data_IF_548661410304
#
_entry.id   IF_548661410304
#
_cell.length_a   1.000
_cell.length_b   1.000
_cell.length_c   1.000
_cell.angle_alpha   90.00
_cell.angle_beta   90.00
_cell.angle_gamma   90.00
#
_symmetry.space_group_name_H-M   'P 1'
#
loop_
_entity.id
_entity.type
_entity.pdbx_description
1 polymer ?
#
# COMPACT_ATOMS: atom_id res chain seq x y z
N UNK A 1 8.27 -17.72 18.37
CA UNK A 1 9.74 -17.73 17.76
C UNK A 1 9.14 -17.62 16.37
N UNK A 2 9.59 -16.24 16.26
CA UNK A 2 9.33 -15.65 14.46
C UNK A 2 10.06 -16.78 13.12
N UNK A 3 9.43 -17.44 12.77
CA UNK A 3 9.90 -18.86 11.61
C UNK A 3 10.81 -17.29 11.01
N UNK A 4 11.96 -17.38 10.89
CA UNK A 4 12.64 -16.97 10.09
C UNK A 4 12.42 -17.75 8.21
N UNK A 5 11.73 -18.05 7.81
CA UNK A 5 11.77 -18.49 6.37
C UNK A 5 12.93 -17.91 5.55
N UNK A 6 13.19 -18.86 5.04
CA UNK A 6 14.75 -18.79 4.46
C UNK A 6 14.47 -17.06 3.28
N UNK A 7 14.88 -16.00 3.06
CA UNK A 7 15.07 -15.17 1.87
C UNK A 7 14.79 -15.39 0.53
N UNK A 8 13.71 -14.48 -0.09
CA UNK A 8 13.49 -14.69 -1.21
C UNK A 8 14.77 -14.78 -2.00
N UNK A 9 15.16 -15.01 -3.24
CA UNK A 9 16.23 -15.41 -4.10
C UNK A 9 15.63 -13.62 -4.43
N UNK A 10 16.63 -13.12 -5.00
CA UNK A 10 16.34 -11.88 -5.75
C UNK A 10 15.75 -11.80 -6.86
N UNK A 11 14.92 -10.70 -7.87
CA UNK A 11 14.22 -11.21 -9.20
C UNK A 11 14.68 -11.27 -10.13
N UNK A 12 14.83 -12.31 -10.82
CA UNK A 12 15.33 -12.32 -12.16
C UNK A 12 14.94 -11.21 -13.65
N UNK A 13 16.00 -11.15 -14.12
CA UNK A 13 15.80 -9.73 -15.04
C UNK A 13 14.24 -10.21 -15.89
N UNK A 14 13.37 -9.41 -16.15
CA UNK A 14 12.59 -10.00 -16.90
C UNK A 14 10.96 -10.35 -15.96
N UNK A 15 11.25 -10.61 -15.23
CA UNK A 15 10.29 -11.46 -13.93
C UNK A 15 9.42 -10.03 -13.02
N UNK A 16 8.29 -9.88 -13.18
CA UNK A 16 7.40 -9.85 -12.15
C UNK A 16 7.06 -10.32 -11.18
N UNK A 17 7.13 -9.97 -9.66
CA UNK A 17 7.52 -10.72 -8.38
C UNK A 17 5.91 -10.37 -8.14
N UNK A 18 4.71 -10.73 -7.46
CA UNK A 18 3.78 -10.72 -7.35
C UNK A 18 3.64 -10.93 -5.78
N UNK A 19 3.60 -10.38 -4.36
CA UNK A 19 3.60 -10.49 -3.19
C UNK A 19 2.50 -10.02 -2.32
N UNK A 20 1.51 -11.44 -2.28
CA UNK A 20 0.64 -10.72 -1.25
C UNK A 20 1.30 -10.90 0.27
N UNK A 21 0.98 -9.81 0.99
CA UNK A 21 1.40 -9.63 2.54
C UNK A 21 0.08 -9.82 3.34
N UNK A 22 -0.72 -9.46 2.92
CA UNK A 22 -2.04 -9.89 3.30
C UNK A 22 -3.47 -9.41 2.33
N UNK A 23 -4.51 -10.07 3.40
CA UNK A 23 -5.78 -9.83 2.06
C UNK A 23 -5.66 -10.91 1.51
N UNK A 24 -5.21 -11.65 1.99
CA UNK A 24 -6.15 -13.45 1.00
C UNK A 24 -6.28 -14.39 2.20
N UNK A 25 -7.39 -14.79 1.75
CA UNK A 25 -8.29 -15.73 2.24
C UNK A 25 -8.91 -15.12 4.03
N UNK A 26 -8.64 -13.50 3.92
CA UNK A 26 -9.02 -13.14 5.17
C UNK A 26 -9.72 -11.23 4.99
N UNK A 27 -10.13 -10.87 5.36
CA UNK A 27 -11.01 -9.71 5.19
C UNK A 27 -10.08 -8.95 6.36
N UNK A 28 -9.25 -7.91 5.04
CA UNK A 28 -8.44 -7.09 6.32
C UNK A 28 -7.13 -7.17 5.50
N UNK A 29 -6.36 -6.34 5.92
CA UNK A 29 -4.73 -6.52 6.06
C UNK A 29 -4.44 -6.35 4.76
N UNK A 30 -5.09 -5.70 3.88
CA UNK A 30 -4.99 -5.95 2.44
C UNK A 30 -3.97 -5.02 2.02
N UNK A 31 -2.46 -5.37 1.27
CA UNK A 31 -1.69 -5.64 1.20
C UNK A 31 -1.05 -6.15 0.25
N UNK A 32 -0.38 -5.49 -1.11
CA UNK A 32 0.25 -6.82 -2.00
C UNK A 32 1.77 -5.60 -2.75
N UNK A 33 2.43 -6.82 -2.81
CA UNK A 33 3.87 -5.80 -2.97
C UNK A 33 4.28 -5.91 -4.81
N UNK A 34 4.23 -5.45 -5.49
CA UNK A 34 5.04 -5.94 -7.50
C UNK A 34 6.06 -5.28 -6.64
N UNK A 35 7.38 -6.18 -7.37
CA UNK A 35 8.87 -5.86 -7.77
C UNK A 35 8.89 -6.72 -9.04
N UNK A 36 9.51 -5.39 -9.70
CA UNK A 36 9.94 -5.28 -10.69
C UNK A 36 11.45 -5.26 -11.35
N UNK A 37 12.75 -5.72 -11.54
CA UNK A 37 13.98 -5.23 -11.32
C UNK A 37 14.22 -4.77 -10.12
N UNK A 38 14.95 -3.22 -9.78
CA UNK A 38 14.84 -3.06 -8.95
C UNK A 38 13.74 -1.85 -8.09
N UNK A 39 12.92 -1.69 -8.69
CA UNK A 39 11.71 -1.56 -8.81
C UNK A 39 10.51 -1.75 -7.95
N UNK A 40 10.18 -0.81 -7.09
CA UNK A 40 8.67 -1.93 -6.11
C UNK A 40 7.28 -0.46 -5.63
N UNK A 41 6.44 -1.62 -6.29
CA UNK A 41 5.36 -0.52 -6.00
C UNK A 41 4.25 -1.11 -5.20
N UNK A 42 3.79 -1.02 -4.18
CA UNK A 42 2.85 -1.32 -3.31
C UNK A 42 1.61 -0.86 -3.40
N UNK A 43 0.16 -1.70 -3.12
CA UNK A 43 -0.69 -1.95 -3.36
C UNK A 43 -1.69 -1.81 -1.96
N UNK A 44 -2.49 -0.84 -1.20
CA UNK A 44 -2.91 -0.80 -0.13
C UNK A 44 -2.19 -0.88 0.97
N UNK A 45 -2.61 -0.57 2.26
CA UNK A 45 -1.71 -0.94 3.30
C UNK A 45 -2.89 -1.00 4.48
N UNK A 46 -3.54 -1.87 4.63
CA UNK A 46 -4.96 -1.51 5.38
C UNK A 46 -4.48 -2.19 6.81
N UNK A 47 -5.76 -2.16 7.61
CA UNK A 47 -5.27 -2.67 8.68
C UNK A 47 -6.42 -3.75 9.12
N UNK A 48 -6.39 -4.98 9.75
CA UNK A 48 -7.38 -6.15 10.21
C UNK A 48 -7.51 -5.91 11.76
N UNK A 49 -9.00 -5.94 12.01
CA UNK A 49 -9.54 -5.56 13.22
C UNK A 49 -9.34 -6.80 14.01
N UNK A 50 -9.28 -7.21 15.21
CA UNK A 50 -8.77 -8.08 16.01
C UNK A 50 -10.03 -9.11 16.08
N UNK A 51 -9.93 -10.39 16.33
CA UNK A 51 -11.13 -11.24 16.93
C UNK A 51 -11.23 -11.41 18.33
N UNK A 52 -12.43 -12.09 18.35
CA UNK A 52 -12.53 -11.93 19.98
C UNK A 52 -11.36 -13.17 21.00
N UNK A 53 -10.80 -13.75 20.44
CA UNK A 53 -9.80 -14.57 20.99
C UNK A 53 -7.87 -13.53 21.24
N UNK A 54 -8.00 -12.53 21.04
CA UNK A 54 -6.69 -11.29 20.87
C UNK A 54 -6.99 -10.10 21.44
N UNK A 55 -7.70 -10.63 23.14
CA UNK A 55 -7.52 -9.47 24.11
C UNK A 55 -6.17 -8.83 23.95
N UNK A 56 -6.65 -7.01 24.01
CA UNK A 56 -5.74 -6.12 24.20
C UNK A 56 -4.81 -5.48 22.83
N UNK A 57 -5.51 -6.38 21.18
CA UNK A 57 -5.25 -6.01 20.81
C UNK A 57 -5.95 -4.94 19.83
N UNK A 58 -5.54 -3.77 19.70
CA UNK A 58 -6.41 -2.77 18.90
C UNK A 58 -6.55 -3.21 17.14
N UNK A 59 -5.36 -3.76 16.71
CA UNK A 59 -5.46 -3.65 15.09
C UNK A 59 -4.15 -4.82 14.75
N UNK A 60 -4.00 -5.02 13.62
CA UNK A 60 -3.41 -6.47 13.14
C UNK A 60 -3.07 -5.44 11.76
N UNK A 61 -1.55 -5.41 11.61
CA UNK A 61 -0.92 -4.98 10.75
C UNK A 61 -0.13 -5.72 9.70
N UNK A 62 -0.40 -5.24 7.99
CA UNK A 62 0.88 -6.40 7.37
C UNK A 62 2.37 -6.20 7.92
N UNK A 63 2.96 -7.61 7.76
CA UNK A 63 4.10 -8.02 7.93
C UNK A 63 5.12 -7.28 6.49
N UNK A 64 5.46 -6.23 7.38
CA UNK A 64 6.65 -5.49 6.17
C UNK A 64 7.88 -5.82 6.28
N UNK A 65 8.64 -7.11 7.23
CA UNK A 65 10.02 -7.85 6.82
C UNK A 65 10.52 -8.14 5.98
N UNK A 66 9.45 -8.03 4.14
CA UNK A 66 10.31 -8.67 3.20
C UNK A 66 10.82 -7.18 2.56
N UNK A 67 10.32 -6.08 3.12
CA UNK A 67 10.48 -4.82 2.50
C UNK A 67 11.60 -4.09 2.93
N UNK A 68 12.36 -4.01 4.49
CA UNK A 68 13.72 -4.07 4.78
C UNK A 68 14.95 -4.24 3.72
N UNK A 69 15.34 -2.88 4.25
CA UNK A 69 16.27 -2.47 2.96
C UNK A 69 15.89 -2.08 1.83
N UNK A 70 14.93 -1.83 1.10
CA UNK A 70 14.32 -1.81 -0.16
C UNK A 70 13.69 -0.61 0.06
N UNK A 71 13.61 0.01 1.06
CA UNK A 71 12.85 1.57 1.17
C UNK A 71 13.27 2.20 -0.38
N UNK A 72 14.41 2.30 -0.88
CA UNK A 72 15.09 3.33 -2.08
C UNK A 72 14.28 2.96 -2.86
N UNK A 73 13.70 1.52 -3.28
CA UNK A 73 13.81 0.74 -4.04
C UNK A 73 11.98 0.98 -4.42
N UNK A 74 11.07 1.24 -3.32
CA UNK A 74 9.49 1.61 -3.58
C UNK A 74 9.06 3.27 -4.32
N UNK A 75 8.68 3.08 -5.38
CA UNK A 75 8.43 4.36 -6.00
C UNK A 75 7.30 4.87 -6.35
N UNK A 76 6.49 3.79 -5.37
CA UNK A 76 4.80 4.85 -4.76
C UNK A 76 4.01 2.98 -3.84
N UNK A 77 3.22 4.09 -3.11
CA UNK A 77 2.38 3.40 -2.69
C UNK A 77 0.76 3.78 -3.59
N UNK A 78 -0.03 2.92 -3.87
CA UNK A 78 -1.25 3.20 -4.75
C UNK A 78 -2.31 2.76 -3.73
N UNK A 79 -3.51 3.32 -3.42
CA UNK A 79 -4.79 3.18 -2.68
C UNK A 79 -5.49 3.14 -3.27
N UNK A 80 -6.17 1.92 -3.83
CA UNK A 80 -7.56 1.83 -4.19
C UNK A 80 -9.08 2.67 -4.13
N UNK A 81 -9.20 2.73 -2.58
CA UNK A 81 -10.39 3.65 -2.09
C UNK A 81 -9.95 3.20 -0.37
N UNK A 82 -10.71 4.71 0.36
CA UNK A 82 -10.65 5.30 1.79
C UNK A 82 -10.78 3.63 3.00
N UNK A 83 -11.69 2.86 2.46
CA UNK A 83 -11.66 1.96 3.71
C UNK A 83 -10.34 1.55 4.29
N UNK A 84 -10.66 1.19 5.76
CA UNK A 84 -9.99 1.25 6.57
C UNK A 84 -8.67 -0.17 6.42
N UNK A 85 -9.17 -1.51 6.15
CA UNK A 85 -9.10 -2.28 5.92
C UNK A 85 -8.01 -2.16 4.11
N UNK A 86 -8.04 -0.64 3.86
CA UNK A 86 -7.42 -0.24 2.51
C UNK A 86 -6.02 0.47 2.85
N UNK A 87 -6.48 1.70 3.76
CA UNK A 87 -5.85 2.40 4.32
C UNK A 87 -5.43 3.01 5.90
N UNK A 88 -5.66 2.01 7.02
CA UNK A 88 -5.49 1.70 7.96
C UNK A 88 -4.13 1.61 8.63
N UNK A 89 -3.25 0.84 8.07
CA UNK A 89 -1.87 0.71 8.02
C UNK A 89 -1.23 1.62 7.47
N UNK A 90 -1.71 2.52 6.94
CA UNK A 90 -0.66 3.62 6.16
C UNK A 90 0.26 4.44 7.27
N UNK A 91 -0.40 5.34 8.35
CA UNK A 91 0.07 6.07 8.96
C UNK A 91 1.17 5.86 9.84
N UNK A 92 1.04 3.93 9.91
CA UNK A 92 2.37 3.49 10.91
C UNK A 92 3.48 2.62 9.97
N UNK A 93 3.11 2.61 8.99
CA UNK A 93 4.16 2.15 7.54
C UNK A 93 4.54 2.51 6.96
N UNK A 94 4.10 3.91 6.34
CA UNK A 94 4.47 4.68 5.36
C UNK A 94 5.88 5.23 6.29
N UNK A 95 5.92 5.69 7.14
CA UNK A 95 7.37 6.45 8.08
C UNK A 95 8.70 5.07 8.16
N UNK A 96 8.24 3.81 8.35
CA UNK A 96 8.83 2.53 8.36
C UNK A 96 9.14 2.14 6.72
N UNK A 97 8.76 3.16 5.71
CA UNK A 97 9.16 2.37 4.20
C UNK A 97 10.11 3.97 3.80
N UNK A 98 10.14 4.75 4.67
CA UNK A 98 10.91 5.60 4.27
C UNK A 98 10.33 6.59 3.53
N UNK A 99 8.92 6.83 3.71
CA UNK A 99 7.57 8.01 3.36
C UNK A 99 7.76 8.02 1.44
N UNK A 100 7.29 6.96 0.97
CA UNK A 100 7.45 6.82 -0.63
C UNK A 100 6.16 7.43 -0.85
N UNK A 101 6.37 8.20 -2.31
CA UNK A 101 4.95 8.80 -2.63
C UNK A 101 4.01 8.42 -2.69
N UNK A 102 2.62 8.52 -2.11
CA UNK A 102 1.40 7.45 -1.79
C UNK A 102 0.61 8.92 -3.37
N UNK A 103 -0.05 7.38 -4.07
CA UNK A 103 -0.98 7.93 -4.99
C UNK A 103 -2.69 7.28 -4.88
N UNK A 104 -3.55 8.16 -4.71
CA UNK A 104 -5.02 7.48 -5.11
C UNK A 104 -5.58 8.85 -5.17
N UNK A 105 -7.04 8.56 -5.47
CA UNK A 105 -8.12 9.99 -5.99
C UNK A 105 -8.44 11.06 -4.54
N UNK A 106 -8.97 12.11 -4.81
CA UNK A 106 -9.05 13.00 -3.80
C UNK A 106 -9.59 12.54 -2.52
N UNK A 107 -10.91 11.95 -2.20
CA UNK A 107 -11.40 11.63 -1.11
C UNK A 107 -10.30 10.09 -0.27
N UNK A 108 -9.97 9.72 -0.83
CA UNK A 108 -8.85 8.63 -0.58
C UNK A 108 -7.68 9.25 -0.03
N UNK A 109 -7.30 10.32 -0.31
CA UNK A 109 -6.28 11.67 0.09
C UNK A 109 -6.54 11.86 0.84
N UNK A 110 -7.76 12.78 1.43
CA UNK A 110 -8.18 13.12 2.17
C UNK A 110 -8.32 12.62 3.75
N UNK A 111 -8.78 11.00 3.48
CA UNK A 111 -9.16 10.42 4.92
C UNK A 111 -7.68 9.66 5.36
N UNK A 112 -6.56 9.33 4.63
CA UNK A 112 -5.36 9.14 4.74
C UNK A 112 -5.00 10.06 5.86
N UNK A 113 -4.85 11.46 5.05
CA UNK A 113 -4.24 12.30 5.66
C UNK A 113 -5.02 12.93 7.08
N UNK A 114 -6.33 12.40 7.46
CA UNK A 114 -6.66 12.57 8.66
C UNK A 114 -6.42 11.34 9.69
N UNK A 115 -6.49 10.10 9.08
CA UNK A 115 -6.06 9.09 9.80
C UNK A 115 -4.48 9.52 10.33
N UNK A 116 -4.06 10.06 9.14
CA UNK A 116 -2.25 10.67 9.81
C UNK A 116 -2.04 11.62 10.96
N UNK A 117 -2.99 12.61 10.70
CA UNK A 117 -3.38 13.32 12.10
C UNK A 117 -3.79 12.79 12.87
N UNK A 118 -4.68 12.03 13.44
CA UNK A 118 -5.14 10.80 14.40
C UNK A 118 -3.88 10.03 15.42
N UNK A 119 -3.26 9.43 13.76
CA UNK A 119 -2.38 8.58 14.61
C UNK A 119 -1.08 9.47 15.23
N UNK A 120 -0.61 10.74 14.42
CA UNK A 120 0.20 11.56 15.31
C UNK A 120 -0.01 12.98 14.64
N UNK A 121 -0.64 13.64 15.28
CA UNK A 121 -0.58 15.49 14.88
C UNK A 121 0.70 16.28 14.04
N UNK A 122 0.23 16.75 13.02
CA UNK A 122 1.27 16.98 12.31
C UNK A 122 2.07 16.46 11.20
N UNK A 123 2.10 14.99 11.18
CA UNK A 123 2.42 13.92 10.66
C UNK A 123 1.80 14.24 9.04
N UNK A 124 0.87 14.44 8.56
CA UNK A 124 0.27 13.91 7.68
C UNK A 124 0.99 15.25 6.33
N UNK A 125 2.00 16.52 7.22
CA UNK A 125 2.93 16.84 6.55
C UNK A 125 4.19 16.19 5.76
N UNK A 126 4.42 15.08 6.18
CA UNK A 126 5.43 14.25 5.50
C UNK A 126 4.81 13.63 4.25
N UNK A 127 3.73 13.42 4.13
CA UNK A 127 3.27 12.73 2.99
C UNK A 127 3.45 13.58 1.79
N UNK A 128 3.68 12.49 0.88
CA UNK A 128 4.42 12.89 -0.67
C UNK A 128 3.27 12.67 -1.40
N UNK A 129 2.53 13.38 -2.15
CA UNK A 129 1.49 12.89 -2.58
C UNK A 129 1.39 13.37 -4.01
N UNK A 130 0.67 11.93 -4.32
CA UNK A 130 0.27 12.15 -6.08
C UNK A 130 -1.10 12.15 -6.43
N UNK A 131 -2.05 12.62 -6.40
CA UNK A 131 -3.46 12.98 -6.96
C UNK A 131 -3.74 11.96 -8.09
N UNK A 132 -4.14 11.13 -7.91
CA UNK A 132 -5.13 10.64 -9.22
C UNK A 132 -6.10 11.80 -9.45
N UNK A 133 -6.57 13.02 -10.66
CA UNK A 133 -7.40 13.41 -11.21
C UNK A 133 -8.83 12.82 -11.62
N UNK A 134 -8.36 11.87 -12.78
CA UNK A 134 -9.02 11.11 -13.35
C UNK A 134 -8.78 9.81 -13.71
N UNK A 135 -9.58 9.15 -14.27
CA UNK A 135 -9.11 7.36 -14.62
C UNK A 135 -8.16 7.52 -15.45
N UNK A 136 -8.54 8.30 -16.49
CA UNK A 136 -7.60 8.67 -17.90
C UNK A 136 -6.17 9.00 -17.41
N UNK A 137 -5.83 9.23 -16.12
CA UNK A 137 -4.66 9.38 -15.82
C UNK A 137 -3.36 8.08 -15.78
N UNK A 138 -1.75 8.43 -16.18
CA UNK A 138 -1.17 7.64 -16.30
C UNK A 138 -0.39 7.81 -15.40
N UNK A 139 0.37 7.28 -14.72
CA UNK A 139 1.49 7.79 -13.40
C UNK A 139 2.77 6.88 -13.87
N UNK A 140 3.65 7.46 -13.98
CA UNK A 140 4.90 6.54 -14.51
C UNK A 140 5.82 6.10 -12.46
N UNK A 141 5.91 4.76 -12.13
CA UNK A 141 6.70 4.29 -11.02
C UNK A 141 7.77 3.56 -11.08
N UNK A 142 8.71 4.00 -11.63
CA UNK A 142 10.28 3.58 -12.04
C UNK A 142 9.96 2.63 -13.26
N UNK A 143 10.06 2.02 -13.37
CA UNK A 143 9.92 0.47 -14.89
C UNK A 143 8.20 0.13 -14.69
N UNK A 144 7.57 0.86 -13.68
CA UNK A 144 5.99 0.25 -13.84
C UNK A 144 5.56 1.51 -14.25
N UNK A 145 4.21 1.57 -14.84
CA UNK A 145 3.25 2.51 -15.24
C UNK A 145 2.04 1.65 -14.69
N UNK A 146 1.58 3.17 -14.14
CA UNK A 146 0.18 2.80 -13.26
C UNK A 146 -1.49 3.10 -14.17
N UNK A 147 -1.69 2.84 -14.50
CA UNK A 147 -3.12 3.33 -15.34
C UNK A 147 -4.49 3.22 -14.55
N UNK A 148 -5.30 3.51 -14.33
CA UNK A 148 -6.75 3.69 -13.28
C UNK A 148 -8.00 2.98 -14.11
N UNK A 149 -9.18 2.55 -13.64
CA UNK A 149 -10.12 2.44 -14.01
C UNK A 149 -11.14 2.51 -13.09
N UNK A 150 -12.44 2.78 -13.03
CA UNK A 150 -13.66 3.37 -12.21
C UNK A 150 -13.97 1.57 -11.78
N UNK A 151 -14.27 1.60 -10.21
CA UNK A 151 -15.22 0.25 -9.95
C UNK A 151 -15.69 1.07 -8.71
N UNK A 152 -17.49 0.02 -8.85
CA UNK A 152 -18.54 0.64 -8.23
C UNK A 152 -18.21 -0.04 -6.80
N UNK A 153 -18.29 0.57 -5.43
CA UNK A 153 -18.27 0.60 -4.04
C UNK A 153 -18.98 1.32 -3.45
N UNK A 154 -18.58 0.74 -1.95
CA UNK A 154 -20.08 1.68 -1.02
C UNK A 154 -19.49 2.92 -1.00
N UNK A 155 -18.40 3.02 -1.27
CA UNK A 155 -17.43 4.52 -1.08
C UNK A 155 -17.13 5.00 -2.39
N UNK A 156 -16.97 6.38 -2.27
CA UNK A 156 -16.60 7.21 -3.83
C UNK A 156 -15.43 7.09 -3.92
N UNK A 157 -14.44 7.77 -4.87
CA UNK A 157 -13.15 7.66 -5.47
C UNK A 157 -12.59 5.78 -4.97
N UNK A 158 -13.53 5.37 -5.60
CA UNK A 158 -12.58 3.92 -5.62
C UNK A 158 -12.69 3.45 -7.08
N UNK A 159 -10.78 3.08 -7.34
CA UNK A 159 -10.24 2.81 -8.43
C UNK A 159 -9.36 1.23 -8.98
N UNK A 160 -9.93 0.92 -9.36
CA UNK A 160 -8.68 -0.42 -10.35
C UNK A 160 -8.03 0.23 -10.89
N UNK A 161 -6.41 -0.92 -10.70
CA UNK A 161 -5.37 -0.39 -10.83
C UNK A 161 -4.77 -1.76 -12.24
N UNK A 162 -4.33 -0.38 -13.08
CA UNK A 162 -3.44 -1.57 -14.01
C UNK A 162 -2.00 -0.89 -13.83
N UNK A 163 -1.20 -2.62 -13.63
CA UNK A 163 0.63 -2.11 -13.45
C UNK A 163 1.03 -2.44 -14.91
N UNK A 164 1.35 -1.54 -15.88
CA UNK A 164 2.47 -1.98 -17.02
C UNK A 164 3.87 -2.57 -16.38
N UNK A 165 4.60 -3.54 -17.00
CA UNK A 165 5.86 -3.38 -16.88
C UNK A 165 6.56 -3.74 -18.68
N UNK A 166 7.88 -3.35 -18.67
CA UNK A 166 8.35 -3.87 -19.89
C UNK A 166 8.49 -5.15 -20.45
#
# INVERSE_FOLDING_TARGET
MVNNGPALPPVAPGVLRIIPIGGCEEVGRNMTVFEYGEDIVILDMGVQFPEEDMPGIDYVIPNIKYLAGKERRIRGVIFSHGHLDHIGAAPILLEKLGNPPIIAMPLTLAMIKHRQEDYQKGSSKKLKIITVKSIDDTIALGQFTAKFFQVEHSIMDSMGTILETP
#
